data_IF_669304081364
#
_entry.id   IF_669304081364
#
_cell.length_a   1.000
_cell.length_b   1.000
_cell.length_c   1.000
_cell.angle_alpha   90.00
_cell.angle_beta   90.00
_cell.angle_gamma   90.00
#
_symmetry.space_group_name_H-M   'P 1'
#
loop_
_entity.id
_entity.type
_entity.pdbx_description
1 polymer ?
#
# COMPACT_ATOMS: atom_id res chain seq x y z
N UNK A 1 -10.32 -1.04 9.28
CA UNK A 1 -10.61 -2.19 8.96
C UNK A 1 -11.93 -2.73 9.84
N UNK A 2 -13.20 -2.98 9.01
CA UNK A 2 -14.19 -3.56 9.81
C UNK A 2 -14.07 -4.59 10.75
N UNK A 3 -14.90 -4.61 12.08
CA UNK A 3 -15.15 -6.06 12.92
C UNK A 3 -15.25 -7.04 12.71
N UNK A 4 -16.16 -7.60 11.40
CA UNK A 4 -15.99 -8.64 10.64
C UNK A 4 -15.02 -9.22 10.33
N UNK A 5 -14.55 -8.41 9.43
CA UNK A 5 -13.06 -9.00 8.98
C UNK A 5 -11.88 -9.16 9.75
N UNK A 6 -11.42 -8.92 11.04
CA UNK A 6 -11.07 -9.04 12.07
C UNK A 6 -11.23 -10.05 12.73
N UNK A 7 -12.33 -10.66 12.98
CA UNK A 7 -12.68 -11.53 13.26
C UNK A 7 -12.91 -12.77 12.67
N UNK A 8 -12.66 -12.57 11.60
CA UNK A 8 -12.47 -13.51 10.55
C UNK A 8 -11.18 -14.10 10.77
N UNK A 9 -10.53 -12.83 10.74
CA UNK A 9 -9.01 -13.27 10.13
C UNK A 9 -8.42 -14.22 11.25
N UNK A 10 -8.74 -13.68 12.86
CA UNK A 10 -8.49 -14.16 14.16
C UNK A 10 -9.05 -15.49 13.95
N UNK A 11 -9.86 -15.86 13.41
CA UNK A 11 -10.19 -17.10 13.48
C UNK A 11 -9.83 -18.31 12.62
N UNK A 12 -9.54 -17.08 11.38
CA UNK A 12 -8.74 -18.29 10.52
C UNK A 12 -6.84 -18.91 10.77
N UNK A 13 -6.45 -17.43 11.60
CA UNK A 13 -5.05 -17.72 12.19
C UNK A 13 -5.05 -18.66 13.32
N UNK A 14 -6.12 -18.87 14.02
CA UNK A 14 -6.21 -19.79 15.29
C UNK A 14 -6.43 -21.28 14.68
N UNK A 15 -7.62 -21.07 13.35
CA UNK A 15 -7.06 -22.12 12.89
C UNK A 15 -5.85 -23.04 12.21
N UNK A 16 -5.14 -21.94 11.67
CA UNK A 16 -3.41 -22.45 11.16
C UNK A 16 -2.70 -22.89 12.66
N UNK A 17 -2.84 -22.17 13.60
CA UNK A 17 -2.29 -22.82 14.84
C UNK A 17 -2.59 -23.83 14.90
N UNK A 18 -4.27 -24.31 15.52
CA UNK A 18 -4.57 -25.68 15.21
C UNK A 18 -3.83 -26.48 14.59
N UNK A 19 -4.16 -26.44 13.06
CA UNK A 19 -3.47 -27.09 12.09
C UNK A 19 -2.11 -27.55 11.81
N UNK A 20 -1.62 -26.83 12.72
CA UNK A 20 0.17 -27.00 12.62
C UNK A 20 0.18 -27.79 13.75
N UNK A 21 -0.06 -28.10 15.01
CA UNK A 21 -0.30 -28.55 16.35
C UNK A 21 -0.30 -29.89 15.49
N UNK A 22 -2.05 -30.19 15.45
CA UNK A 22 -2.81 -31.21 14.84
C UNK A 22 -1.31 -32.61 13.98
N UNK A 23 -0.79 -31.36 13.12
CA UNK A 23 0.03 -32.24 12.12
C UNK A 23 1.27 -32.62 12.78
N UNK A 24 1.62 -31.75 13.53
CA UNK A 24 2.41 -32.21 14.37
C UNK A 24 2.23 -33.65 15.17
N UNK A 25 1.35 -33.90 15.52
CA UNK A 25 0.64 -34.96 16.61
C UNK A 25 0.75 -35.90 15.34
N UNK A 26 -0.21 -35.98 14.76
CA UNK A 26 -0.15 -36.52 13.41
C UNK A 26 1.32 -37.44 13.21
N UNK A 27 2.68 -37.14 13.06
CA UNK A 27 3.74 -36.83 12.84
C UNK A 27 4.32 -37.78 13.87
N UNK A 28 3.19 -38.12 15.01
CA UNK A 28 3.85 -38.62 16.27
C UNK A 28 4.93 -37.71 16.95
N UNK A 29 4.85 -36.80 16.92
CA UNK A 29 5.81 -35.76 18.02
C UNK A 29 5.41 -35.81 19.30
N UNK A 30 6.33 -35.95 20.30
CA UNK A 30 6.07 -36.42 21.66
C UNK A 30 5.84 -34.95 22.23
N UNK A 31 4.74 -35.42 23.42
CA UNK A 31 4.35 -34.11 24.57
C UNK A 31 5.83 -33.52 24.85
N UNK A 32 6.70 -34.20 25.36
CA UNK A 32 7.86 -33.53 26.13
C UNK A 32 8.81 -33.28 25.09
N UNK A 33 8.58 -33.60 23.58
CA UNK A 33 9.55 -33.01 22.71
C UNK A 33 9.05 -31.50 21.71
N UNK A 34 7.41 -31.15 21.85
CA UNK A 34 6.61 -30.08 21.85
C UNK A 34 7.04 -29.17 22.44
N UNK A 35 6.66 -29.46 23.97
CA UNK A 35 7.74 -28.97 25.26
C UNK A 35 8.44 -28.27 25.05
N UNK A 36 9.82 -28.95 24.53
CA UNK A 36 10.90 -27.97 24.56
C UNK A 36 10.92 -27.04 23.56
N UNK A 37 9.87 -27.00 22.42
CA UNK A 37 10.44 -26.29 20.88
C UNK A 37 9.53 -25.08 21.17
N UNK A 38 8.69 -25.46 22.07
CA UNK A 38 7.45 -24.17 22.30
C UNK A 38 7.34 -23.70 23.70
N UNK A 39 8.29 -24.25 24.42
CA UNK A 39 8.45 -23.85 25.97
C UNK A 39 10.21 -23.15 26.08
N UNK A 40 10.79 -23.76 25.62
CA UNK A 40 12.25 -24.13 26.13
C UNK A 40 13.33 -23.54 24.83
N UNK A 41 12.47 -23.12 23.53
CA UNK A 41 12.97 -22.28 22.43
C UNK A 41 13.78 -23.23 21.75
N UNK A 42 13.58 -24.38 21.78
CA UNK A 42 14.76 -25.92 21.02
C UNK A 42 13.98 -25.91 19.44
N UNK A 43 14.92 -25.67 18.68
CA UNK A 43 14.39 -26.16 17.21
C UNK A 43 14.02 -27.58 16.82
N UNK A 44 13.31 -27.52 15.61
CA UNK A 44 12.59 -28.93 15.47
C UNK A 44 14.54 -29.46 14.83
N UNK A 45 14.49 -31.15 14.91
CA UNK A 45 15.23 -31.65 14.01
C UNK A 45 14.50 -32.47 12.71
N UNK A 46 15.35 -32.36 12.03
CA UNK A 46 14.57 -33.72 10.82
C UNK A 46 14.36 -34.60 11.18
N UNK A 47 14.84 -35.54 12.27
CA UNK A 47 14.08 -36.67 12.35
C UNK A 47 12.99 -36.66 13.33
N UNK A 48 12.72 -35.22 13.81
CA UNK A 48 11.07 -34.89 14.41
C UNK A 48 9.86 -34.67 13.55
N UNK A 49 10.31 -35.00 12.26
CA UNK A 49 9.17 -34.60 11.06
C UNK A 49 9.40 -35.12 9.99
N UNK A 50 10.51 -36.06 9.93
CA UNK A 50 10.69 -36.52 8.93
C UNK A 50 10.65 -36.25 7.35
N UNK A 51 10.71 -34.59 7.75
CA UNK A 51 11.65 -33.97 6.65
C UNK A 51 12.05 -32.70 7.37
N UNK A 52 12.55 -31.97 5.90
CA UNK A 52 13.85 -30.50 6.53
C UNK A 52 12.31 -29.83 7.53
N UNK A 53 13.16 -29.16 8.57
CA UNK A 53 12.32 -28.45 9.54
C UNK A 53 11.53 -27.05 8.79
N UNK A 54 12.55 -26.63 7.86
CA UNK A 54 12.34 -25.02 7.36
C UNK A 54 11.22 -25.40 6.25
N UNK A 55 11.25 -26.35 5.72
CA UNK A 55 10.07 -26.94 4.69
C UNK A 55 8.57 -27.10 5.59
N UNK A 56 8.72 -27.98 6.52
CA UNK A 56 7.71 -28.17 7.50
C UNK A 56 6.58 -27.07 7.81
N UNK A 57 7.67 -25.94 8.58
CA UNK A 57 7.17 -24.39 8.72
C UNK A 57 6.82 -23.59 7.81
N UNK A 58 7.26 -24.02 6.57
CA UNK A 58 6.62 -23.36 5.85
C UNK A 58 5.39 -23.42 5.27
N UNK A 59 5.28 -24.79 5.08
CA UNK A 59 4.02 -25.80 4.54
C UNK A 59 2.90 -25.79 5.29
N UNK A 60 3.47 -25.63 6.89
CA UNK A 60 2.16 -25.54 7.62
C UNK A 60 1.76 -24.63 8.88
N UNK A 61 2.12 -23.23 8.62
CA UNK A 61 2.22 -22.46 9.37
C UNK A 61 2.97 -20.99 8.59
N UNK A 62 3.81 -21.05 8.23
CA UNK A 62 4.31 -19.43 7.44
C UNK A 62 3.49 -19.53 6.33
N UNK A 63 3.10 -20.64 4.97
CA UNK A 63 2.54 -20.41 4.10
C UNK A 63 0.84 -20.09 4.04
N UNK A 64 0.72 -20.48 5.02
CA UNK A 64 -0.88 -20.20 5.52
C UNK A 64 -0.86 -19.25 6.46
N UNK A 65 -0.25 -18.86 7.53
CA UNK A 65 0.16 -17.39 7.84
C UNK A 65 -0.23 -16.32 6.94
N UNK A 66 0.67 -16.57 5.88
CA UNK A 66 1.04 -15.11 4.91
C UNK A 66 -0.26 -15.39 4.18
N UNK A 67 -1.05 -16.03 3.78
CA UNK A 67 -2.26 -15.85 3.41
C UNK A 67 -3.25 -15.95 3.46
N UNK A 68 -3.86 -15.86 5.42
CA UNK A 68 -4.28 -15.21 5.99
C UNK A 68 -4.08 -13.61 6.29
N UNK A 69 -3.10 -13.02 6.10
CA UNK A 69 -2.46 -12.00 6.26
C UNK A 69 -2.78 -11.13 5.01
N UNK A 70 -3.20 -11.80 3.79
CA UNK A 70 -3.23 -11.52 2.55
C UNK A 70 -2.16 -11.07 1.90
N UNK A 71 -0.93 -11.74 2.32
CA UNK A 71 -0.01 -11.47 1.09
C UNK A 71 -0.14 -12.39 -0.17
N UNK A 72 -0.08 -12.13 -1.46
CA UNK A 72 0.39 -12.59 -2.66
C UNK A 72 2.08 -12.88 -2.61
N UNK A 73 2.22 -14.24 -2.65
CA UNK A 73 3.82 -14.23 -2.65
C UNK A 73 4.55 -15.70 -3.82
N UNK A 74 5.27 -14.84 -4.56
CA UNK A 74 6.44 -16.21 -5.24
C UNK A 74 7.42 -16.66 -4.05
N UNK A 75 7.30 -18.30 -4.12
CA UNK A 75 8.59 -18.69 -3.62
C UNK A 75 9.99 -18.89 -3.96
N UNK A 76 10.57 -18.60 -3.75
CA UNK A 76 12.31 -19.01 -4.36
C UNK A 76 11.82 -17.96 -5.68
N UNK A 77 11.94 -16.81 -6.16
CA UNK A 77 11.70 -16.00 -7.43
C UNK A 77 12.99 -16.26 -7.88
N UNK A 78 12.42 -16.27 -9.61
CA UNK A 78 13.91 -16.98 -10.84
C UNK A 78 14.09 -15.16 -10.47
N UNK A 79 15.84 -15.10 -10.88
CA UNK A 79 16.17 -13.62 -11.83
C UNK A 79 17.41 -13.83 -12.55
N UNK A 80 17.14 -13.82 -13.57
CA UNK A 80 18.35 -14.29 -14.90
C UNK A 80 19.67 -13.88 -14.68
N UNK A 81 20.89 -14.52 -14.56
CA UNK A 81 22.23 -14.40 -14.42
C UNK A 81 23.00 -15.02 -13.27
N UNK A 82 21.46 -15.37 -12.20
CA UNK A 82 22.52 -15.71 -10.83
C UNK A 82 22.26 -17.09 -10.71
N UNK A 83 23.07 -17.48 -10.21
CA UNK A 83 23.11 -19.17 -9.05
C UNK A 83 21.84 -19.17 -8.21
N UNK A 84 21.69 -20.67 -8.28
CA UNK A 84 20.38 -20.84 -7.37
C UNK A 84 20.95 -20.82 -5.31
N UNK A 85 21.68 -20.95 -4.92
CA UNK A 85 22.45 -19.97 -3.72
C UNK A 85 21.94 -18.01 -3.86
N UNK A 86 21.32 -17.36 -4.30
CA UNK A 86 21.32 -16.21 -4.11
C UNK A 86 19.77 -15.78 -4.26
N UNK A 87 18.97 -16.48 -4.36
CA UNK A 87 17.35 -15.78 -3.98
C UNK A 87 16.67 -16.13 -2.43
N UNK A 88 15.89 -14.88 -2.46
CA UNK A 88 15.59 -15.01 -1.14
C UNK A 88 14.09 -15.85 -1.11
N UNK A 89 13.70 -16.17 0.03
CA UNK A 89 12.82 -17.34 0.17
C UNK A 89 11.49 -17.29 -0.48
N UNK A 90 11.22 -16.31 -0.41
CA UNK A 90 9.65 -15.44 -1.36
C UNK A 90 10.01 -14.32 -1.69
N UNK A 91 9.27 -13.68 -2.73
CA UNK A 91 9.15 -12.29 -2.73
C UNK A 91 7.48 -12.06 -2.55
N UNK A 92 7.13 -10.62 -2.09
CA UNK A 92 5.57 -10.19 -1.82
C UNK A 92 5.05 -9.55 -3.44
N UNK A 93 4.29 -9.67 -3.53
CA UNK A 93 3.98 -8.97 -5.18
C UNK A 93 2.78 -8.51 -5.03
N UNK A 94 2.28 -7.90 -3.97
CA UNK A 94 0.87 -7.28 -3.91
C UNK A 94 1.37 -5.99 -3.05
N UNK A 95 2.62 -5.61 -2.75
CA UNK A 95 2.80 -4.31 -2.06
C UNK A 95 3.78 -3.46 -3.06
N UNK A 96 3.22 -1.97 -3.29
CA UNK A 96 3.78 -1.44 -4.54
C UNK A 96 5.34 -1.15 -3.97
N UNK A 97 6.16 -1.19 -2.79
CA UNK A 97 7.47 -1.01 -2.81
C UNK A 97 7.71 -2.87 -2.96
N UNK A 98 8.70 -2.77 -3.20
CA UNK A 98 10.10 -4.02 -3.76
C UNK A 98 10.55 -5.03 -2.63
N UNK A 99 9.91 -5.76 -1.83
CA UNK A 99 9.48 -6.66 -0.92
C UNK A 99 9.70 -7.91 -0.97
N UNK A 100 10.83 -8.87 -0.28
CA UNK A 100 11.04 -9.74 -0.44
C UNK A 100 10.68 -10.16 0.74
N UNK A 101 11.13 -11.29 1.41
CA UNK A 101 11.10 -12.58 2.76
C UNK A 101 12.04 -13.19 2.51
N UNK A 102 12.93 -13.77 3.88
CA UNK A 102 12.91 -14.70 4.73
C UNK A 102 13.03 -15.68 5.38
N UNK A 103 13.10 -16.77 5.79
CA UNK A 103 12.33 -18.22 6.88
C UNK A 103 13.25 -18.85 6.92
N UNK A 104 13.06 -19.32 8.27
CA UNK A 104 13.68 -20.14 9.03
C UNK A 104 12.74 -21.07 9.50
N UNK A 105 13.17 -22.28 10.15
CA UNK A 105 12.65 -22.95 11.18
C UNK A 105 12.65 -22.45 12.14
N UNK A 106 11.27 -22.69 13.09
CA UNK A 106 10.47 -22.15 14.55
C UNK A 106 12.26 -22.11 15.33
N UNK A 107 12.21 -20.87 16.38
CA UNK A 107 12.69 -20.26 17.09
C UNK A 107 14.34 -19.58 16.40
N UNK A 108 14.59 -19.64 15.04
CA UNK A 108 15.49 -19.40 14.40
C UNK A 108 15.44 -17.88 13.72
N UNK A 109 14.84 -16.91 13.95
CA UNK A 109 14.53 -16.08 12.92
C UNK A 109 15.63 -14.68 13.01
N UNK A 110 16.56 -15.53 13.78
CA UNK A 110 17.86 -14.19 13.95
C UNK A 110 19.08 -14.63 12.66
N UNK A 111 18.74 -15.96 12.07
CA UNK A 111 19.46 -16.30 10.65
C UNK A 111 18.70 -16.02 9.18
N UNK A 112 17.14 -15.99 9.66
CA UNK A 112 16.42 -15.16 8.82
C UNK A 112 16.54 -13.44 8.80
N UNK A 113 17.05 -12.79 9.73
CA UNK A 113 17.10 -11.64 9.74
C UNK A 113 18.71 -11.38 8.92
N UNK A 114 19.51 -12.09 9.39
CA UNK A 114 21.13 -11.81 8.98
C UNK A 114 20.87 -12.26 7.48
N UNK A 115 20.68 -12.91 6.53
CA UNK A 115 20.35 -13.13 5.54
C UNK A 115 19.55 -12.46 4.83
N UNK A 116 18.56 -11.65 5.25
CA UNK A 116 17.71 -10.85 5.27
C UNK A 116 18.66 -9.46 4.65
N UNK A 117 19.37 -9.00 6.06
CA UNK A 117 20.23 -7.90 5.69
C UNK A 117 21.49 -7.79 4.74
N UNK A 118 22.18 -9.28 4.38
CA UNK A 118 22.71 -9.27 2.86
C UNK A 118 21.88 -8.92 1.74
N UNK A 119 20.82 -9.22 1.67
CA UNK A 119 19.79 -8.96 0.21
C UNK A 119 19.42 -7.35 0.40
N UNK A 120 19.19 -6.98 1.36
CA UNK A 120 18.53 -5.42 1.36
C UNK A 120 19.99 -4.50 1.03
N UNK A 121 20.94 -4.80 1.75
CA UNK A 121 22.70 -4.43 1.13
C UNK A 121 22.31 -3.44 -0.06
N UNK A 122 22.21 -4.94 -0.99
CA UNK A 122 22.03 -4.94 -2.47
C UNK A 122 21.42 -3.86 -3.06
N UNK A 123 20.55 -2.94 -2.61
CA UNK A 123 20.06 -1.78 -3.24
C UNK A 123 18.85 -2.27 -4.36
N UNK A 124 18.59 -3.77 -4.22
CA UNK A 124 17.34 -4.16 -5.41
C UNK A 124 16.23 -4.48 -4.77
N UNK A 125 15.93 -4.30 -3.41
CA UNK A 125 14.95 -4.46 -1.92
C UNK A 125 14.91 -3.32 -1.30
N UNK A 126 13.67 -3.07 -1.02
CA UNK A 126 13.35 -1.93 -0.16
C UNK A 126 13.07 -2.26 1.33
N UNK A 127 12.40 -3.43 1.48
CA UNK A 127 11.78 -3.97 2.61
C UNK A 127 11.68 -5.61 2.68
N UNK A 128 11.61 -5.77 3.79
CA UNK A 128 12.06 -7.60 3.89
C UNK A 128 11.07 -7.99 4.83
N UNK A 129 10.68 -9.21 5.00
CA UNK A 129 10.07 -9.65 5.80
C UNK A 129 10.88 -11.27 6.58
N UNK A 130 11.16 -11.14 7.59
CA UNK A 130 12.23 -12.11 8.26
C UNK A 130 11.11 -12.87 9.24
N UNK A 131 11.04 -14.29 9.03
CA UNK A 131 10.31 -14.68 10.01
C UNK A 131 10.97 -16.45 10.15
N UNK A 132 10.26 -16.74 11.85
CA UNK A 132 10.33 -18.43 11.74
C UNK A 132 9.49 -19.14 12.15
N UNK A 133 8.07 -18.70 11.34
CA UNK A 133 6.72 -18.89 11.58
C UNK A 133 6.02 -18.64 13.45
N UNK A 134 6.94 -18.64 13.79
CA UNK A 134 6.67 -17.79 15.31
C UNK A 134 6.86 -16.40 15.40
N UNK A 135 7.76 -15.86 14.96
CA UNK A 135 8.02 -14.78 14.89
C UNK A 135 8.11 -14.10 13.40
N UNK A 136 8.02 -12.81 13.67
CA UNK A 136 7.66 -12.48 12.14
C UNK A 136 7.79 -10.56 12.49
N UNK A 137 8.93 -9.90 11.35
CA UNK A 137 8.95 -8.19 11.47
C UNK A 137 8.83 -8.13 9.82
N UNK A 138 8.54 -6.75 9.54
CA UNK A 138 9.14 -6.30 8.28
C UNK A 138 10.03 -5.31 8.65
N UNK A 139 11.66 -5.20 7.75
CA UNK A 139 12.45 -4.63 8.44
C UNK A 139 13.19 -3.37 6.54
N UNK A 140 13.37 -2.30 7.25
CA UNK A 140 14.26 -2.10 6.23
C UNK A 140 15.70 -2.26 6.76
N UNK A 141 16.61 -1.25 6.16
CA UNK A 141 18.01 -1.52 6.13
C UNK A 141 18.36 0.53 6.60
N UNK A 142 18.88 0.61 7.55
CA UNK A 142 19.40 1.66 7.75
C UNK A 142 21.08 1.65 8.16
N UNK A 143 21.54 2.42 8.15
CA UNK A 143 22.91 3.22 8.35
C UNK A 143 23.37 3.62 9.34
N UNK A 144 24.10 2.79 10.57
CA UNK A 144 24.62 3.32 11.41
C UNK A 144 25.98 3.53 11.71
N UNK A 145 26.27 5.10 12.25
CA UNK A 145 27.10 5.61 12.18
C UNK A 145 28.28 5.59 10.92
N UNK A 146 27.89 5.61 9.70
CA UNK A 146 28.29 5.81 8.82
C UNK A 146 29.45 4.39 8.59
N UNK A 147 29.12 3.13 8.99
CA UNK A 147 30.07 2.33 8.82
C UNK A 147 29.46 0.32 8.82
N UNK A 148 28.18 1.01 9.41
CA UNK A 148 27.67 -0.78 9.58
C UNK A 148 25.97 -0.71 9.06
N UNK A 149 25.28 -1.44 8.50
CA UNK A 149 23.67 -1.72 8.29
C UNK A 149 23.37 -2.55 9.19
N UNK A 150 21.82 -2.15 9.65
CA UNK A 150 21.36 -2.61 10.62
C UNK A 150 19.99 -2.81 10.10
N UNK A 151 19.41 -3.66 10.36
CA UNK A 151 17.32 -4.12 9.94
C UNK A 151 16.87 -3.40 11.31
N UNK A 152 16.45 -1.97 10.98
CA UNK A 152 15.45 -1.48 11.78
C UNK A 152 13.67 -2.06 11.09
N UNK A 153 12.62 -2.19 12.08
CA UNK A 153 11.57 -2.51 12.06
C UNK A 153 10.98 -1.62 11.87
N UNK A 154 10.25 -1.97 10.26
CA UNK A 154 8.89 -0.85 10.09
C UNK A 154 7.55 -0.76 10.29
N UNK A 155 7.29 -1.91 11.23
CA UNK A 155 6.45 -2.29 12.02
C UNK A 155 6.82 -2.57 12.98
N UNK A 156 6.09 -2.79 14.46
CA UNK A 156 6.19 -3.67 15.41
C UNK A 156 6.05 -5.20 15.38
N UNK A 157 7.55 -5.95 15.73
CA UNK A 157 7.64 -7.22 15.12
C UNK A 157 6.43 -8.05 15.90
N UNK A 158 5.77 -8.89 15.49
CA UNK A 158 4.91 -9.96 16.16
C UNK A 158 5.05 -11.21 16.19
N UNK A 159 4.58 -11.87 17.12
CA UNK A 159 4.87 -13.58 17.71
C UNK A 159 3.38 -14.60 17.49
N UNK A 160 3.58 -14.95 17.01
CA UNK A 160 2.41 -16.45 17.38
C UNK A 160 2.75 -17.37 18.39
N UNK A 161 3.76 -17.54 19.34
CA UNK A 161 4.68 -18.42 20.02
C UNK A 161 3.81 -18.49 21.23
N UNK A 162 3.02 -17.26 21.41
CA UNK A 162 1.87 -17.38 22.71
C UNK A 162 1.21 -17.78 22.65
N UNK A 163 0.25 -17.55 21.31
CA UNK A 163 -1.03 -18.63 20.57
C UNK A 163 -0.61 -20.19 20.44
N UNK A 164 0.60 -20.61 20.00
CA UNK A 164 0.68 -21.51 20.09
C UNK A 164 0.72 -22.62 21.41
N UNK A 165 1.28 -21.98 22.16
CA UNK A 165 1.42 -22.23 23.39
C UNK A 165 0.26 -22.28 24.41
N UNK A 166 -0.48 -21.73 24.20
CA UNK A 166 -1.80 -21.63 24.41
C UNK A 166 -2.81 -22.66 23.96
N UNK A 167 -3.03 -22.85 22.42
CA UNK A 167 -3.59 -23.81 22.18
C UNK A 167 -3.01 -25.25 22.52
N UNK A 168 -2.17 -25.48 22.38
CA UNK A 168 -0.83 -27.05 22.92
C UNK A 168 -1.25 -27.18 24.30
N UNK A 169 -1.59 -26.12 25.09
CA UNK A 169 -2.25 -26.47 26.32
C UNK A 169 -3.29 -26.80 26.95
N UNK A 170 -4.35 -26.05 26.21
CA UNK A 170 -5.61 -26.18 25.90
C UNK A 170 -6.03 -27.85 25.22
N UNK A 171 -5.50 -27.96 24.15
CA UNK A 171 -5.22 -29.41 23.56
C UNK A 171 -4.44 -30.37 24.89
N UNK A 172 -4.19 -30.10 25.81
CA UNK A 172 -3.21 -31.25 25.76
C UNK A 172 -2.20 -31.81 25.35
N UNK A 173 -1.27 -31.25 24.72
CA UNK A 173 -0.58 -31.92 23.70
C UNK A 173 0.62 -31.53 24.31
N UNK A 174 0.93 -30.74 25.01
CA UNK A 174 2.17 -30.77 26.31
C UNK A 174 2.06 -31.18 27.78
N UNK A 175 3.23 -31.95 28.65
CA UNK A 175 3.10 -32.27 29.90
C UNK A 175 2.06 -31.29 31.00
N UNK A 176 2.47 -29.91 30.22
CA UNK A 176 2.31 -29.01 31.23
C UNK A 176 0.97 -27.90 30.78
N UNK A 177 0.04 -28.40 31.07
CA UNK A 177 -1.57 -28.16 30.62
C UNK A 177 -2.27 -26.72 31.54
N UNK A 178 -1.65 -25.94 32.54
CA UNK A 178 -1.81 -24.60 32.91
C UNK A 178 -1.77 -23.62 32.45
N UNK A 179 -3.01 -23.11 32.15
CA UNK A 179 -3.06 -21.62 30.93
C UNK A 179 -2.62 -20.17 31.91
N UNK A 180 -2.70 -20.59 33.08
CA UNK A 180 -2.37 -19.53 33.74
C UNK A 180 -1.02 -18.72 33.56
N UNK A 181 -1.16 -17.11 33.34
CA UNK A 181 -0.11 -16.38 33.09
C UNK A 181 0.06 -16.22 31.31
N UNK A 182 -0.68 -17.07 30.53
CA UNK A 182 -0.91 -17.10 28.84
C UNK A 182 -1.57 -15.86 28.64
N UNK A 183 -1.95 -14.62 27.85
CA UNK A 183 -2.88 -13.92 27.60
C UNK A 183 -3.89 -14.57 26.87
N UNK A 184 -4.87 -14.12 27.01
CA UNK A 184 -6.52 -14.52 25.58
C UNK A 184 -5.54 -14.59 24.27
N UNK A 185 -6.13 -15.40 23.64
CA UNK A 185 -5.29 -15.96 22.04
C UNK A 185 -6.10 -14.72 20.72
N UNK A 186 -7.04 -14.96 20.83
CA UNK A 186 -8.07 -14.44 20.22
C UNK A 186 -7.57 -11.98 19.96
N UNK A 187 -7.01 -11.97 21.44
CA UNK A 187 -6.72 -10.29 21.50
C UNK A 187 -5.00 -10.38 20.87
N UNK A 188 -4.51 -11.42 21.03
CA UNK A 188 -2.93 -11.29 20.21
C UNK A 188 -3.00 -11.71 18.51
N UNK A 189 -4.11 -13.19 18.51
CA UNK A 189 -4.25 -12.63 16.61
C UNK A 189 -5.08 -11.20 16.41
N UNK A 190 -5.71 -10.89 16.91
CA UNK A 190 -6.21 -9.72 16.43
C UNK A 190 -5.17 -8.76 16.56
N UNK A 191 -4.39 -8.43 17.45
CA UNK A 191 -3.31 -7.54 17.00
C UNK A 191 -2.21 -8.02 15.84
N UNK A 192 -1.81 -9.36 16.32
CA UNK A 192 -1.12 -9.63 14.94
C UNK A 192 -1.52 -9.48 13.45
N UNK A 193 -2.62 -9.45 13.10
CA UNK A 193 -3.56 -9.53 11.79
C UNK A 193 -3.27 -8.02 11.81
N UNK A 194 -3.68 -7.15 12.43
CA UNK A 194 -3.66 -5.60 12.69
C UNK A 194 -2.48 -4.94 12.02
N UNK A 195 -1.41 -5.53 13.06
CA UNK A 195 0.21 -5.12 12.82
C UNK A 195 0.64 -5.33 11.60
N UNK A 196 0.56 -6.90 11.04
CA UNK A 196 1.24 -7.77 9.98
C UNK A 196 0.51 -7.69 8.83
N UNK A 197 -0.83 -7.62 9.41
CA UNK A 197 -1.96 -7.40 7.58
C UNK A 197 -1.24 -7.31 6.62
N UNK A 198 -1.43 -7.28 5.37
CA UNK A 198 -0.92 -6.57 4.12
C UNK A 198 -1.08 -5.50 3.93
N UNK A 199 -2.23 -4.82 4.17
CA UNK A 199 -3.08 -3.12 4.57
C UNK A 199 -1.91 -3.02 5.44
N UNK A 200 -1.72 -3.22 6.29
CA UNK A 200 -0.83 -2.19 7.32
C UNK A 200 0.39 -2.21 7.06
N UNK A 201 0.99 -2.84 6.72
CA UNK A 201 2.31 -3.16 6.08
C UNK A 201 2.49 -2.54 4.82
N UNK A 202 1.43 -2.29 3.97
CA UNK A 202 1.20 -1.54 3.15
C UNK A 202 1.08 -0.25 2.80
N UNK A 203 0.52 0.17 3.89
CA UNK A 203 1.00 1.88 4.25
C UNK A 203 1.99 2.59 4.96
N UNK A 204 2.16 1.21 5.91
CA UNK A 204 3.86 1.64 6.59
C UNK A 204 5.33 1.49 5.46
N UNK A 205 5.23 0.98 4.50
CA UNK A 205 5.80 0.64 3.10
C UNK A 205 5.72 1.31 1.69
N UNK A 206 4.52 1.96 2.42
CA UNK A 206 3.69 2.51 0.83
C UNK A 206 4.23 4.48 0.90
N UNK A 207 5.23 4.67 1.46
CA UNK A 207 5.75 6.14 1.87
C UNK A 207 4.50 7.17 2.21
N UNK A 208 2.99 6.77 3.29
CA UNK A 208 2.05 7.45 2.99
C UNK A 208 2.15 9.03 3.73
N UNK A 209 2.87 8.38 4.75
CA UNK A 209 3.54 9.84 5.70
C UNK A 209 4.60 10.32 4.77
N UNK A 210 5.01 10.18 4.22
CA UNK A 210 5.67 11.07 3.14
C UNK A 210 5.21 11.55 1.95
N UNK A 211 4.38 11.19 1.67
CA UNK A 211 2.90 11.71 0.69
C UNK A 211 2.48 12.69 1.22
N UNK A 212 1.84 12.49 2.83
CA UNK A 212 0.99 13.79 3.35
C UNK A 212 1.67 14.68 3.82
N UNK A 213 3.55 14.23 4.08
CA UNK A 213 4.42 15.17 4.19
C UNK A 213 4.98 16.31 3.52
N UNK A 214 5.06 15.33 2.19
CA UNK A 214 5.29 16.23 0.72
C UNK A 214 3.70 17.31 0.49
N UNK A 215 2.59 16.72 1.32
CA UNK A 215 1.70 16.98 0.09
C UNK A 215 1.26 18.39 1.51
N UNK A 216 1.79 18.24 2.84
CA UNK A 216 1.62 19.46 3.74
C UNK A 216 2.33 20.87 3.30
N UNK A 217 3.99 20.16 3.24
CA UNK A 217 4.88 21.11 2.56
C UNK A 217 4.61 21.92 1.40
N UNK A 218 4.01 20.87 0.43
CA UNK A 218 3.35 21.94 -1.23
C UNK A 218 2.59 22.60 -0.62
N UNK A 219 1.62 22.22 0.19
CA UNK A 219 0.49 23.29 0.58
C UNK A 219 0.64 24.77 1.52
N UNK A 220 1.00 24.19 2.73
CA UNK A 220 1.85 25.39 3.82
C UNK A 220 2.94 25.13 4.15
N UNK A 221 4.14 24.46 3.60
CA UNK A 221 5.47 24.67 4.20
C UNK A 221 5.78 23.93 5.38
N UNK A 222 4.57 23.53 6.18
CA UNK A 222 4.98 22.44 7.30
C UNK A 222 4.99 21.09 6.84
N UNK A 223 6.39 20.66 6.80
CA UNK A 223 6.60 18.98 6.18
C UNK A 223 8.00 19.30 6.61
N UNK A 224 8.35 18.02 7.37
CA UNK A 224 10.23 17.47 7.44
C UNK A 224 10.71 16.56 6.39
N UNK A 225 10.33 16.96 5.34
CA UNK A 225 11.07 16.13 4.13
C UNK A 225 11.88 16.75 3.56
N UNK A 226 12.90 16.64 3.43
CA UNK A 226 14.13 17.36 2.55
C UNK A 226 14.13 17.57 1.21
N UNK A 227 13.01 17.71 0.63
CA UNK A 227 13.34 17.74 -0.61
C UNK A 227 13.86 18.88 -1.13
N UNK A 228 14.71 19.29 -2.33
CA UNK A 228 15.27 20.38 -3.02
C UNK A 228 14.53 20.45 -4.47
N UNK A 229 13.37 21.26 -4.09
CA UNK A 229 12.62 22.23 -5.03
C UNK A 229 11.34 22.79 -5.15
N UNK A 230 10.71 22.80 -3.61
CA UNK A 230 9.77 23.45 -3.33
C UNK A 230 9.94 24.74 -2.61
N UNK A 231 10.57 25.80 -3.29
CA UNK A 231 10.81 27.21 -2.57
C UNK A 231 9.93 28.34 -1.85
N UNK A 232 8.71 27.74 -2.33
CA UNK A 232 7.62 28.44 -2.22
C UNK A 232 6.29 28.14 -1.81
N UNK A 233 5.72 27.73 -0.63
CA UNK A 233 4.60 27.36 -0.28
C UNK A 233 3.01 27.73 -1.13
N UNK A 234 2.51 26.60 -1.68
CA UNK A 234 1.23 27.15 -2.79
C UNK A 234 0.54 28.14 -1.72
N UNK A 235 0.17 27.70 -0.60
CA UNK A 235 -0.91 29.26 -0.06
C UNK A 235 0.09 30.61 -0.05
N UNK A 236 0.99 30.56 -0.04
CA UNK A 236 1.71 31.99 -0.32
C UNK A 236 1.70 32.86 -1.76
N UNK A 237 1.54 32.00 -2.53
CA UNK A 237 1.65 32.54 -3.99
C UNK A 237 0.24 32.25 -5.19
N UNK A 238 -0.95 32.33 -3.79
CA UNK A 238 -1.92 32.18 -4.35
C UNK A 238 -1.93 34.27 -3.95
N UNK A 239 -2.73 34.46 -5.22
CA UNK A 239 -3.29 35.91 -5.36
C UNK A 239 -5.07 35.86 -4.91
N UNK A 240 -5.70 35.79 -3.89
CA UNK A 240 -6.74 35.78 -3.65
C UNK A 240 -7.56 37.20 -3.45
N UNK A 241 -8.72 36.73 -3.89
CA UNK A 241 -9.79 38.14 -3.70
C UNK A 241 -9.58 38.64 -2.18
N UNK A 242 -9.82 40.29 -2.36
CA UNK A 242 -9.72 41.12 -1.08
C UNK A 242 -10.26 40.54 0.50
N UNK A 243 -11.77 40.29 0.17
CA UNK A 243 -12.19 39.42 1.01
C UNK A 243 -12.30 37.93 1.19
N UNK A 244 -11.16 37.22 0.79
CA UNK A 244 -10.48 35.58 1.30
C UNK A 244 -10.05 35.78 2.90
N UNK A 245 -10.32 34.81 3.54
CA UNK A 245 -9.63 34.64 4.88
C UNK A 245 -8.18 33.68 4.43
N UNK A 246 -8.00 33.46 5.42
CA UNK A 246 -6.15 32.29 5.21
C UNK A 246 -6.81 30.91 4.89
N UNK A 247 -8.25 30.57 5.67
CA UNK A 247 -8.77 29.43 5.60
C UNK A 247 -9.17 29.05 4.33
N UNK A 248 -9.81 30.36 3.48
CA UNK A 248 -10.22 30.06 2.19
C UNK A 248 -9.27 30.23 1.25
N UNK A 249 -7.47 30.59 1.33
CA UNK A 249 -6.45 30.37 0.31
C UNK A 249 -6.01 29.01 0.92
N UNK A 250 -6.09 28.38 1.62
CA UNK A 250 -5.91 26.75 1.93
C UNK A 250 -6.55 25.94 1.61
N UNK A 251 -8.24 26.41 1.59
CA UNK A 251 -8.84 25.33 0.65
C UNK A 251 -8.78 25.52 -0.61
N UNK A 252 -8.64 26.72 -1.01
CA UNK A 252 -8.65 26.71 -2.64
C UNK A 252 -6.79 25.84 -3.06
N UNK A 253 -6.09 26.04 -2.39
CA UNK A 253 -4.76 25.41 -2.81
C UNK A 253 -5.09 23.89 -2.30
N UNK A 254 -5.52 23.03 -1.30
CA UNK A 254 -6.22 21.89 -1.33
C UNK A 254 -6.90 21.31 -2.55
N UNK A 255 -7.91 21.99 -3.20
CA UNK A 255 -8.66 21.90 -4.19
C UNK A 255 -7.58 21.96 -5.14
N UNK A 256 -7.06 22.90 -6.03
CA UNK A 256 -6.26 22.82 -6.70
C UNK A 256 -4.99 21.54 -6.47
N UNK A 257 -4.10 21.11 -5.62
CA UNK A 257 -3.76 20.12 -5.72
C UNK A 257 -4.33 18.78 -6.18
N UNK A 258 -5.79 18.54 -5.55
CA UNK A 258 -6.23 17.50 -5.18
C UNK A 258 -6.81 17.42 -6.69
N UNK A 259 -7.03 18.30 -7.78
CA UNK A 259 -7.41 18.75 -9.21
C UNK A 259 -6.54 18.23 -10.52
N UNK A 260 -5.45 19.16 -9.93
CA UNK A 260 -3.73 18.54 -10.22
C UNK A 260 -3.18 17.09 -10.35
N UNK A 261 -3.71 16.19 -9.18
CA UNK A 261 -3.18 15.07 -8.70
C UNK A 261 -4.39 14.24 -9.41
N UNK A 262 -5.87 14.37 -9.78
CA UNK A 262 -6.67 14.06 -10.67
C UNK A 262 -6.64 13.81 -12.29
N UNK A 263 -5.85 15.06 -12.49
CA UNK A 263 -5.33 15.04 -13.92
C UNK A 263 -4.46 14.13 -14.56
N UNK A 264 -3.65 13.93 -13.27
CA UNK A 264 -1.98 13.28 -13.62
C UNK A 264 -2.90 11.87 -13.56
N UNK A 265 -3.70 11.43 -12.86
CA UNK A 265 -4.13 10.03 -12.75
C UNK A 265 -5.09 9.96 -13.90
N UNK A 266 -5.61 10.63 -14.52
CA UNK A 266 -6.29 10.77 -15.98
C UNK A 266 -5.22 10.36 -17.06
N UNK A 267 -4.44 11.27 -16.56
CA UNK A 267 -3.44 10.95 -18.08
C UNK A 267 -2.72 9.32 -18.02
N UNK A 268 -2.28 9.15 -16.68
CA UNK A 268 -1.69 8.03 -16.96
C UNK A 268 -2.26 6.60 -17.00
N UNK A 269 -4.01 6.59 -17.03
CA UNK A 269 -5.05 5.87 -17.78
C UNK A 269 -5.11 5.98 -18.82
N UNK A 270 -4.45 6.92 -19.91
CA UNK A 270 -4.61 7.16 -21.14
C UNK A 270 -6.11 7.81 -21.08
N UNK A 271 -6.89 8.40 -20.54
CA UNK A 271 -8.18 9.01 -20.34
C UNK A 271 -7.95 11.06 -20.88
N UNK A 272 -6.82 11.61 -20.24
CA UNK A 272 -6.69 12.97 -20.84
C UNK A 272 -5.29 12.66 -21.91
N UNK A 273 -5.20 13.62 -22.26
CA UNK A 273 -3.95 13.41 -23.42
C UNK A 273 -3.15 14.50 -23.21
N UNK A 274 -3.39 14.85 -21.83
CA UNK A 274 -3.09 16.54 -20.96
C UNK A 274 -1.67 16.22 -20.67
N UNK A 275 -0.56 16.82 -20.95
CA UNK A 275 0.81 16.76 -20.46
C UNK A 275 0.97 18.21 -19.38
N UNK A 276 0.66 18.66 -18.49
CA UNK A 276 0.32 20.05 -17.78
C UNK A 276 2.24 20.20 -17.65
N UNK A 277 3.17 19.87 -17.42
CA UNK A 277 4.48 20.13 -17.11
C UNK A 277 4.96 20.94 -18.38
N UNK A 278 4.98 19.66 -19.73
CA UNK A 278 4.92 20.53 -21.22
C UNK A 278 4.23 21.50 -21.54
N UNK A 279 2.83 21.64 -21.22
CA UNK A 279 1.66 23.10 -21.39
C UNK A 279 2.60 24.06 -20.75
N UNK A 280 2.97 23.99 -19.09
CA UNK A 280 3.15 24.58 -18.62
C UNK A 280 4.55 25.47 -19.00
N UNK A 281 5.38 24.54 -19.88
CA UNK A 281 7.27 24.93 -20.15
C UNK A 281 6.61 25.53 -21.43
N UNK A 282 5.62 25.07 -22.23
CA UNK A 282 5.48 26.21 -23.43
C UNK A 282 4.66 27.62 -23.11
N UNK A 283 3.83 27.68 -21.91
CA UNK A 283 3.40 29.24 -21.41
C UNK A 283 4.98 29.76 -21.24
N UNK A 284 5.80 29.00 -20.38
CA UNK A 284 6.38 29.96 -19.88
C UNK A 284 7.63 29.89 -20.81
N UNK A 285 7.45 30.17 -22.28
CA UNK A 285 8.27 30.54 -23.23
C UNK A 285 7.76 31.54 -24.00
N UNK A 286 9.17 32.71 -24.11
CA UNK A 286 8.79 33.78 -25.33
C UNK A 286 8.13 34.80 -24.90
N UNK A 287 6.63 34.97 -25.53
CA UNK A 287 5.38 36.36 -25.32
C UNK A 287 4.38 35.11 -24.30
N UNK A 288 4.30 34.03 -24.53
CA UNK A 288 3.22 33.55 -24.13
C UNK A 288 3.39 33.62 -22.47
N UNK A 289 4.64 34.01 -21.92
CA UNK A 289 4.85 34.42 -20.15
C UNK A 289 4.11 35.61 -19.93
N UNK A 290 3.74 36.38 -20.53
CA UNK A 290 3.43 37.79 -20.63
C UNK A 290 1.44 37.70 -20.92
N UNK A 291 0.73 36.61 -21.19
CA UNK A 291 -0.26 36.44 -20.96
C UNK A 291 -1.18 36.46 -20.04
N UNK A 292 -0.54 35.63 -18.82
CA UNK A 292 -1.39 36.22 -17.34
C UNK A 292 -0.50 34.81 -17.22
N UNK A 293 -1.25 34.23 -15.64
CA UNK A 293 -0.25 33.19 -14.99
C UNK A 293 -0.45 31.81 -15.34
N UNK A 294 -0.07 30.60 -15.91
CA UNK A 294 -0.54 29.72 -16.60
C UNK A 294 -1.79 29.04 -15.34
N UNK A 295 -2.13 29.24 -14.47
CA UNK A 295 -3.22 29.10 -13.56
C UNK A 295 -4.15 29.60 -14.52
N UNK A 296 -3.98 30.65 -14.63
CA UNK A 296 -5.45 31.99 -15.17
C UNK A 296 -5.47 31.33 -16.65
N UNK A 297 -4.40 31.37 -17.52
CA UNK A 297 -4.42 31.16 -18.66
C UNK A 297 -4.51 29.76 -19.34
N UNK A 298 -4.49 28.49 -18.42
CA UNK A 298 -4.17 27.34 -18.52
C UNK A 298 -5.23 26.52 -17.60
N UNK A 299 -5.07 26.43 -16.57
CA UNK A 299 -5.74 25.70 -15.82
C UNK A 299 -7.17 25.74 -15.74
N UNK A 300 -7.57 27.34 -15.34
CA UNK A 300 -8.98 27.79 -15.26
C UNK A 300 -10.15 27.66 -16.29
N UNK A 301 -9.60 27.78 -17.60
CA UNK A 301 -9.90 27.28 -18.29
C UNK A 301 -10.22 25.62 -18.95
N UNK A 302 -8.84 25.01 -18.50
CA UNK A 302 -9.18 23.42 -18.24
C UNK A 302 -10.08 22.52 -17.21
N UNK A 303 -9.91 23.93 -16.09
CA UNK A 303 -10.58 23.34 -14.83
C UNK A 303 -12.84 23.38 -14.79
N UNK A 304 -12.96 24.69 -15.49
CA UNK A 304 -14.24 25.34 -15.44
C UNK A 304 -14.96 25.19 -16.96
N UNK A 305 -14.18 25.58 -17.71
CA UNK A 305 -14.71 25.40 -19.23
C UNK A 305 -14.93 24.02 -20.04
N UNK A 306 -13.70 23.46 -19.43
CA UNK A 306 -13.37 22.27 -19.96
C UNK A 306 -14.03 21.19 -19.28
N UNK A 307 -13.64 20.64 -18.36
CA UNK A 307 -13.59 19.09 -16.84
C UNK A 307 -14.64 19.83 -16.59
N UNK A 308 -15.08 20.99 -16.14
CA UNK A 308 -16.51 20.93 -15.43
C UNK A 308 -18.13 21.07 -16.35
N UNK A 309 -17.53 21.52 -17.98
CA UNK A 309 -18.17 21.98 -18.56
C UNK A 309 -18.79 20.88 -19.27
N UNK A 310 -19.91 20.22 -20.24
CA UNK A 310 -20.21 19.32 -20.95
C UNK A 310 -20.17 19.75 -22.65
N UNK A 311 -19.30 18.89 -23.29
CA UNK A 311 -18.73 18.82 -24.57
C UNK A 311 -19.83 19.89 -25.68
N UNK A 312 -20.92 19.90 -25.39
CA UNK A 312 -21.84 20.13 -26.15
C UNK A 312 -22.22 21.83 -25.77
N UNK A 313 -21.74 22.38 -24.69
CA UNK A 313 -21.70 23.81 -24.05
C UNK A 313 -20.71 24.26 -24.11
N UNK A 314 -19.26 23.87 -24.41
CA UNK A 314 -17.72 24.38 -24.53
C UNK A 314 -18.13 25.28 -25.65
N UNK A 315 -17.17 27.05 -25.27
CA UNK A 315 -16.86 27.47 -26.26
C UNK A 315 -15.62 26.39 -27.18
N UNK A 316 -15.18 26.96 -28.41
CA UNK A 316 -13.68 26.64 -28.85
C UNK A 316 -12.66 26.34 -27.71
N UNK A 317 -12.24 24.92 -27.86
CA UNK A 317 -11.19 25.04 -26.89
C UNK A 317 -9.80 24.46 -27.46
N UNK A 318 -8.47 24.37 -27.23
CA UNK A 318 -7.31 23.85 -27.48
C UNK A 318 -6.96 22.18 -26.55
N UNK A 319 -8.07 22.08 -26.10
CA UNK A 319 -7.98 20.80 -25.29
C UNK A 319 -7.71 19.73 -25.84
N UNK A 320 -7.73 19.40 -27.50
CA UNK A 320 -7.97 18.13 -27.99
C UNK A 320 -9.52 17.21 -27.17
N UNK A 321 -10.01 18.11 -27.22
CA UNK A 321 -11.91 17.63 -26.45
C UNK A 321 -11.91 16.26 -25.46
N UNK A 322 -11.40 16.83 -24.14
CA UNK A 322 -11.62 16.02 -22.59
C UNK A 322 -12.77 15.56 -22.85
N UNK A 323 -12.85 14.61 -21.90
CA UNK A 323 -14.12 14.58 -21.28
C UNK A 323 -14.73 15.48 -20.31
N UNK A 324 -16.09 15.83 -20.28
CA UNK A 324 -16.64 15.77 -18.67
C UNK A 324 -16.24 15.45 -17.72
N UNK A 325 -16.13 15.79 -16.49
CA UNK A 325 -15.92 15.78 -15.43
C UNK A 325 -17.24 16.12 -14.17
N UNK A 326 -18.31 16.05 -14.20
CA UNK A 326 -19.15 16.55 -13.20
C UNK A 326 -18.77 16.38 -11.95
N UNK A 327 -19.57 17.04 -11.30
CA UNK A 327 -19.37 16.35 -9.52
C UNK A 327 -18.86 17.20 -8.63
N UNK A 328 -18.63 18.53 -8.88
CA UNK A 328 -18.40 19.33 -7.65
C UNK A 328 -16.30 18.99 -7.92
N UNK A 329 -15.69 17.81 -8.01
CA UNK A 329 -14.12 18.36 -8.08
C UNK A 329 -14.15 19.62 -9.19
N UNK A 330 -14.51 20.06 -10.21
CA UNK A 330 -14.13 20.83 -11.33
C UNK A 330 -15.18 21.83 -10.99
N UNK A 331 -16.50 21.96 -10.32
CA UNK A 331 -16.90 22.56 -10.63
C UNK A 331 -16.68 24.13 -9.22
N UNK A 332 -16.94 24.66 -8.90
CA UNK A 332 -16.48 26.35 -8.47
C UNK A 332 -17.32 25.68 -6.57
N UNK A 333 -16.47 25.52 -6.06
CA UNK A 333 -16.87 25.10 -4.44
C UNK A 333 -17.02 26.38 -3.73
N UNK A 334 -15.71 27.43 -3.67
CA UNK A 334 -15.69 28.02 -2.98
C UNK A 334 -16.61 29.52 -3.23
N UNK A 335 -16.45 30.55 -2.38
CA UNK A 335 -16.91 31.67 -2.76
C UNK A 335 -16.19 32.69 -3.53
N UNK A 336 -16.15 33.07 -5.03
CA UNK A 336 -15.25 33.86 -5.88
C UNK A 336 -14.40 33.40 -6.39
N UNK A 337 -14.49 31.95 -6.38
CA UNK A 337 -13.51 31.28 -6.58
C UNK A 337 -12.38 31.21 -7.88
N UNK A 338 -13.38 32.23 -9.08
CA UNK A 338 -13.15 32.82 -10.49
C UNK A 338 -11.93 33.33 -10.39
N UNK A 339 -11.49 34.41 -9.07
CA UNK A 339 -10.94 35.62 -8.70
C UNK A 339 -9.48 35.32 -8.07
N UNK A 340 -9.26 34.22 -7.70
CA UNK A 340 -8.30 33.57 -7.68
C UNK A 340 -7.31 33.34 -8.69
N UNK A 341 -5.61 33.75 -7.94
CA UNK A 341 -4.64 32.75 -9.22
C UNK A 341 -3.64 32.76 -8.55
N UNK A 342 -3.02 31.74 -9.47
CA UNK A 342 -1.68 31.42 -8.86
C UNK A 342 -0.51 31.83 -9.23
N UNK A 343 0.63 32.38 -9.03
CA UNK A 343 2.51 32.46 -9.18
C UNK A 343 2.79 31.25 -10.70
N UNK A 344 3.29 31.19 -11.34
CA UNK A 344 3.78 30.65 -12.41
C UNK A 344 5.26 29.81 -11.63
N UNK A 345 6.06 30.77 -10.80
CA UNK A 345 7.28 30.10 -9.95
C UNK A 345 7.04 29.12 -9.42
N UNK A 346 5.63 29.11 -8.52
CA UNK A 346 5.88 28.30 -7.66
C UNK A 346 5.06 26.67 -8.41
N UNK A 347 3.94 27.10 -9.75
CA UNK A 347 3.10 25.98 -10.60
C UNK A 347 4.81 25.49 -11.10
N UNK A 348 5.29 25.68 -11.37
CA UNK A 348 7.01 24.79 -11.89
C UNK A 348 7.11 23.69 -10.99
N UNK A 349 7.18 24.07 -9.43
CA UNK A 349 7.50 23.09 -8.55
C UNK A 349 6.50 22.08 -8.25
N UNK A 350 5.03 22.83 -8.13
CA UNK A 350 4.26 21.72 -7.86
C UNK A 350 4.51 20.49 -9.22
N UNK A 351 3.85 21.09 -10.58
CA UNK A 351 4.38 20.00 -11.48
C UNK A 351 5.21 19.03 -11.51
N UNK A 352 6.44 19.56 -11.26
CA UNK A 352 7.80 18.73 -11.06
C UNK A 352 7.94 17.81 -9.60
N UNK A 353 7.58 18.24 -8.58
CA UNK A 353 8.05 17.82 -7.71
C UNK A 353 6.89 16.94 -7.06
N UNK A 354 5.41 17.53 -7.04
CA UNK A 354 4.51 16.55 -6.52
C UNK A 354 3.85 16.06 -7.63
N UNK A 355 3.41 16.51 -8.83
CA UNK A 355 2.50 16.13 -9.78
C UNK A 355 3.29 14.79 -10.61
N UNK A 356 4.35 14.97 -11.14
CA UNK A 356 5.90 14.08 -11.52
C UNK A 356 6.80 13.46 -11.11
N UNK A 357 7.42 13.89 -9.92
CA UNK A 357 8.03 13.65 -8.66
C UNK A 357 7.13 12.31 -7.96
N UNK A 358 6.07 12.18 -7.80
CA UNK A 358 4.99 11.53 -7.45
C UNK A 358 4.44 10.66 -7.54
N UNK A 359 5.16 9.14 -7.95
CA UNK A 359 4.30 8.57 -8.61
C UNK A 359 3.63 7.40 -7.60
N UNK A 360 3.27 8.16 -6.57
CA UNK A 360 2.57 7.63 -4.99
C UNK A 360 1.48 8.38 -5.27
N UNK A 361 0.81 9.25 -6.63
CA UNK A 361 -0.14 9.98 -6.59
C UNK A 361 -1.48 9.62 -6.02
N UNK A 362 -2.03 8.86 -5.06
CA UNK A 362 -3.09 8.30 -4.67
C UNK A 362 -4.40 9.08 -4.26
N UNK A 363 -5.05 9.14 -4.43
CA UNK A 363 -6.71 9.85 -3.85
C UNK A 363 -6.43 9.88 -2.36
N UNK A 364 -6.68 11.10 -2.24
CA UNK A 364 -6.95 11.37 -0.62
C UNK A 364 -8.23 11.32 -0.41
N UNK A 365 -8.63 11.44 1.17
CA UNK A 365 -9.70 11.20 1.79
C UNK A 365 -10.98 12.09 0.95
N UNK A 366 -10.34 13.12 0.53
CA UNK A 366 -11.00 14.61 0.41
C UNK A 366 -11.62 14.30 -1.44
N UNK A 367 -10.41 13.55 -2.25
CA UNK A 367 -10.70 12.65 -3.09
C UNK A 367 -11.63 11.58 -3.15
N UNK A 368 -11.42 11.26 -2.71
CA UNK A 368 -12.50 9.98 -2.04
C UNK A 368 -13.88 10.70 -2.36
N UNK A 369 -14.23 11.53 -2.18
CA UNK A 369 -15.67 12.45 -1.86
C UNK A 369 -16.19 13.05 -3.17
N UNK A 370 -15.16 13.74 -3.59
CA UNK A 370 -15.50 14.50 -4.92
C UNK A 370 -15.53 14.12 -5.99
N UNK A 371 -14.43 12.75 -5.88
CA UNK A 371 -14.74 11.22 -7.47
C UNK A 371 -15.75 10.70 -7.38
N UNK A 372 -16.67 11.05 -6.37
CA UNK A 372 -17.61 10.24 -6.42
C UNK A 372 -19.08 11.10 -6.47
N UNK A 373 -18.82 12.37 -6.38
CA UNK A 373 -19.68 12.85 -6.94
C UNK A 373 -19.74 13.46 -8.29
N UNK A 374 -18.37 13.43 -9.10
CA UNK A 374 -17.96 13.70 -10.19
C UNK A 374 -18.47 12.38 -11.27
N UNK A 375 -18.42 11.07 -10.49
CA UNK A 375 -19.01 10.14 -11.54
C UNK A 375 -20.36 10.42 -11.82
N UNK A 376 -21.22 11.15 -11.05
CA UNK A 376 -22.88 10.84 -11.13
C UNK A 376 -23.51 11.87 -11.58
N UNK A 377 -22.38 12.72 -12.65
CA UNK A 377 -23.50 13.89 -12.90
C UNK A 377 -23.03 14.38 -15.06
N UNK A 378 -22.26 13.61 -15.53
CA UNK A 378 -21.55 13.93 -16.53
C UNK A 378 -22.47 13.10 -17.76
N UNK A 379 -22.37 14.16 -18.90
CA UNK A 379 -23.08 14.17 -19.88
C UNK A 379 -23.17 13.06 -20.87
N UNK A 380 -21.85 12.81 -21.29
CA UNK A 380 -21.27 11.51 -22.09
C UNK A 380 -21.89 9.87 -21.42
N UNK A 381 -22.86 9.74 -21.92
CA UNK A 381 -23.54 7.90 -21.13
C UNK A 381 -22.30 7.40 -21.37
N UNK A 382 -21.82 6.99 -22.34
CA UNK A 382 -19.92 6.33 -22.58
C UNK A 382 -19.19 6.63 -21.94
N UNK A 383 -18.78 7.81 -21.68
CA UNK A 383 -17.85 8.57 -20.69
C UNK A 383 -18.33 8.19 -19.03
N UNK A 384 -19.63 8.47 -18.76
CA UNK A 384 -19.79 8.44 -17.49
C UNK A 384 -19.93 6.76 -17.09
N UNK A 385 -20.48 5.65 -18.41
CA UNK A 385 -20.13 4.52 -18.12
C UNK A 385 -18.83 4.22 -17.73
N UNK A 386 -17.45 4.90 -18.33
CA UNK A 386 -15.97 4.61 -18.59
C UNK A 386 -15.00 4.95 -17.41
N UNK A 387 -15.80 6.17 -16.33
CA UNK A 387 -15.45 7.04 -15.28
C UNK A 387 -16.12 6.18 -14.48
N UNK A 388 -17.49 5.42 -14.17
CA UNK A 388 -17.84 4.86 -13.28
C UNK A 388 -16.80 3.48 -13.92
N UNK A 389 -16.85 2.91 -14.83
CA UNK A 389 -16.06 1.31 -14.99
C UNK A 389 -14.91 2.00 -14.62
N UNK A 390 -13.87 3.04 -14.59
CA UNK A 390 -12.69 3.29 -14.22
C UNK A 390 -12.66 3.62 -12.63
N UNK A 391 -13.51 4.59 -12.48
CA UNK A 391 -13.53 4.58 -10.69
C UNK A 391 -13.93 2.86 -9.81
N UNK A 392 -14.88 2.64 -10.72
CA UNK A 392 -15.42 1.03 -10.28
C UNK A 392 -13.74 -0.01 -11.01
N UNK A 393 -12.72 0.55 -11.29
CA UNK A 393 -12.19 -0.07 -11.62
C UNK A 393 -10.69 -0.10 -11.10
N UNK A 394 -10.75 1.44 -10.51
CA UNK A 394 -9.79 1.50 -9.79
C UNK A 394 -10.43 1.44 -8.30
N UNK A 395 -11.68 1.36 -7.77
CA UNK A 395 -12.21 1.00 -6.79
C UNK A 395 -12.48 -0.60 -6.88
N UNK A 396 -12.55 -1.17 -7.95
CA UNK A 396 -12.64 -2.65 -8.94
C UNK A 396 -11.44 -3.01 -8.68
N UNK A 397 -10.17 -2.30 -8.98
CA UNK A 397 -8.75 -2.90 -9.34
C UNK A 397 -8.36 -2.63 -8.08
N UNK A 398 -8.17 -2.09 -6.85
CA UNK A 398 -8.57 -2.21 -5.11
C UNK A 398 -9.13 -2.88 -4.59
N UNK A 399 -10.58 -3.15 -4.85
CA UNK A 399 -11.76 -4.22 -4.31
C UNK A 399 -11.74 -5.70 -4.90
N UNK A 400 -11.38 -5.44 -6.23
CA UNK A 400 -10.44 -7.03 -7.15
C UNK A 400 -8.85 -6.69 -6.64
N UNK A 401 -8.29 -6.39 -6.50
CA UNK A 401 -7.07 -6.25 -5.86
C UNK A 401 -7.44 -7.18 -4.35
N UNK A 402 -7.85 -6.53 -3.82
CA UNK A 402 -8.31 -7.10 -2.76
C UNK A 402 -9.76 -8.30 -2.76
N UNK A 403 -9.94 -8.21 -3.24
CA UNK A 403 -11.19 -9.24 -4.33
C UNK A 403 -10.49 -10.25 -5.01
N UNK A 404 -9.18 -10.01 -6.00
CA UNK A 404 -8.47 -11.43 -6.57
C UNK A 404 -8.06 -11.87 -5.17
N UNK A 405 -7.52 -11.02 -4.55
CA UNK A 405 -6.71 -11.56 -3.14
C UNK A 405 -7.62 -12.60 -2.69
N UNK A 406 -9.01 -12.02 -2.24
CA UNK A 406 -10.15 -12.78 -1.64
C UNK A 406 -10.58 -14.19 -2.65
N UNK A 407 -10.61 -14.06 -4.07
CA UNK A 407 -11.38 -14.76 -4.95
C UNK A 407 -10.20 -15.40 -5.95
N UNK A 408 -9.08 -15.09 -6.18
CA UNK A 408 -8.30 -15.89 -6.63
C UNK A 408 -7.43 -16.50 -5.80
N UNK A 409 -7.22 -16.61 -4.42
CA UNK A 409 -7.20 -18.00 -3.23
C UNK A 409 -7.65 -18.90 -3.31
N UNK A 410 -9.19 -18.73 -3.14
CA UNK A 410 -10.31 -19.51 -2.88
C UNK A 410 -10.77 -20.54 -3.97
N UNK A 411 -10.54 -19.97 -5.65
CA UNK A 411 -10.90 -21.46 -6.34
C UNK A 411 -9.67 -21.95 -6.67
N UNK A 412 -8.68 -21.83 -6.87
CA UNK A 412 -7.05 -22.66 -7.17
C UNK A 412 -7.62 -23.71 -6.41
N UNK A 413 -7.90 -23.46 -4.96
CA UNK A 413 -8.21 -24.42 -3.58
C UNK A 413 -9.35 -25.38 -4.36
N UNK A 414 -10.55 -25.06 -5.33
CA UNK A 414 -11.21 -25.90 -5.88
C UNK A 414 -10.96 -26.84 -6.55
N UNK A 415 -10.74 -26.46 -7.77
CA UNK A 415 -10.19 -26.98 -8.64
C UNK A 415 -9.17 -28.44 -8.82
N UNK A 416 -8.39 -28.23 -7.51
CA UNK A 416 -7.59 -29.66 -7.53
C UNK A 416 -8.64 -30.36 -6.37
N UNK A 417 -9.64 -30.21 -6.13
CA UNK A 417 -10.72 -30.87 -5.29
C UNK A 417 -11.50 -32.03 -5.79
N UNK A 418 -12.29 -31.25 -7.26
CA UNK A 418 -13.38 -32.45 -7.69
C UNK A 418 -13.01 -32.66 -9.42
N UNK A 419 -11.97 -33.47 -9.83
CA UNK A 419 -11.28 -33.91 -11.06
C UNK A 419 -10.49 -35.83 -11.02
N UNK A 420 -11.41 -36.20 -10.28
CA UNK A 420 -10.64 -37.36 -10.63
C UNK A 420 -11.14 -38.80 -9.57
N UNK A 421 -12.54 -38.85 -10.16
CA UNK A 421 -13.35 -40.54 -10.69
C UNK A 421 -13.89 -40.68 -11.51
N UNK A 422 -13.17 -40.99 -12.88
CA UNK A 422 -14.25 -42.36 -13.31
C UNK A 422 -13.03 -43.32 -13.93
N UNK A 423 -13.28 -44.86 -13.66
CA UNK A 423 -12.90 -45.86 -13.78
C UNK A 423 -11.42 -47.07 -12.82
#
# INVERSE_FOLDING_TARGET
MDSATVDAAVSDLRAVVENFLNELNDRNLSADRLGEIIEDNAEFKGADLRQFPERFVEDHLIWPVLDVLGYAVTPRPDSPGQSREEYPDFRVDNLPARVIGENKSVNDIETAKTELLDYLDNTRYEYGIATDGFRWGVYEVTETDGRSLTLEPVVEPQSLKQVVQYVAREERMVPYADLNGLPEPDGLLAAFFQNLGHHHVRRATGGLSDFHDLYAETLVGEGDYDHDGIDTPLVEAVDAPADADDAEKTAFVALLLDRLAFVRLMRDRGVLEIELHEEWSHHNKGLNRFQGSFYDTHLKPLFYDVLSEPKGEREEDEFSSPPHFAGGLFEPVLDDEDAYDVGDDVMQDVLTVFIEGESRTVINEGARGSLLESYRATEEKDLAGRMAEWYADLTRAYESELAYVEENISPTLRRHSIGGKQD
#
